data_IF_327151241602
#
_entry.id   IF_327151241602
#
_cell.length_a   1.000
_cell.length_b   1.000
_cell.length_c   1.000
_cell.angle_alpha   90.00
_cell.angle_beta   90.00
_cell.angle_gamma   90.00
#
_symmetry.space_group_name_H-M   'P 1'
#
loop_
_entity.id
_entity.type
_entity.pdbx_description
1 polymer ?
#
# COMPACT_ATOMS: atom_id res chain seq x y z
N UNK A 1 -11.68 5.30 -8.65
CA UNK A 1 -11.33 7.19 -8.63
C UNK A 1 -10.09 6.65 -7.79
N UNK A 2 -8.88 7.82 -8.05
CA UNK A 2 -7.78 7.54 -7.77
C UNK A 2 -7.61 8.39 -6.56
N UNK A 3 -7.29 8.00 -5.12
CA UNK A 3 -6.86 8.77 -3.64
C UNK A 3 -5.99 9.19 -3.71
N UNK A 4 -5.83 10.38 -2.43
CA UNK A 4 -4.57 10.73 -2.44
C UNK A 4 -4.40 10.73 -1.16
N UNK A 5 -2.48 10.17 -0.97
CA UNK A 5 -2.35 9.47 0.66
C UNK A 5 -0.96 10.40 0.83
N UNK A 6 -0.64 10.42 1.97
CA UNK A 6 0.69 10.85 2.22
C UNK A 6 1.71 9.84 2.35
N UNK A 7 3.14 10.38 1.97
CA UNK A 7 3.97 9.00 2.12
C UNK A 7 4.30 9.07 3.97
N UNK A 8 4.26 7.62 4.16
CA UNK A 8 4.62 7.32 5.83
C UNK A 8 6.09 8.11 5.73
N UNK A 9 6.71 8.41 5.22
CA UNK A 9 8.46 8.31 5.28
C UNK A 9 8.13 9.88 5.55
N UNK A 10 8.26 11.01 7.19
CA UNK A 10 9.16 11.61 7.20
C UNK A 10 9.96 12.17 6.57
N UNK A 11 11.25 11.83 5.90
CA UNK A 11 11.72 12.42 5.23
C UNK A 11 11.05 12.49 3.75
N UNK A 12 10.26 12.30 3.32
CA UNK A 12 9.82 12.07 2.20
C UNK A 12 8.81 13.46 1.93
N UNK A 13 7.61 12.92 3.17
CA UNK A 13 6.15 13.13 2.84
C UNK A 13 5.57 13.50 1.59
N UNK A 14 5.99 13.47 0.83
CA UNK A 14 5.30 13.30 -1.11
C UNK A 14 4.16 12.78 -0.68
N UNK A 15 3.35 13.49 -1.39
CA UNK A 15 1.93 13.44 -2.05
C UNK A 15 1.78 12.29 -2.75
N UNK A 16 1.26 10.97 -3.09
CA UNK A 16 1.40 10.30 -3.73
C UNK A 16 -0.36 10.25 -4.23
N UNK A 17 -0.79 10.09 -5.62
CA UNK A 17 -1.76 9.41 -6.03
C UNK A 17 -1.81 8.27 -6.47
N UNK A 18 -2.48 7.45 -5.82
CA UNK A 18 -2.49 5.94 -5.79
C UNK A 18 -4.39 5.57 -6.24
N UNK A 19 -3.87 4.47 -7.12
CA UNK A 19 -5.63 3.84 -7.92
C UNK A 19 -6.04 2.91 -6.39
N UNK A 20 -7.81 2.88 -6.12
CA UNK A 20 -8.57 2.60 -5.55
C UNK A 20 -7.99 0.99 -5.66
N UNK A 21 -7.55 0.25 -6.42
CA UNK A 21 -7.31 -0.70 -6.89
C UNK A 21 -6.30 -1.28 -5.70
N UNK A 22 -5.22 -0.73 -5.44
CA UNK A 22 -4.36 -1.17 -4.69
C UNK A 22 -4.33 -0.74 -2.79
N UNK A 23 -6.24 -0.25 -2.50
CA UNK A 23 -6.62 -0.05 -0.98
C UNK A 23 -6.41 -1.35 -0.44
N UNK A 24 -5.84 -1.83 0.54
CA UNK A 24 -5.48 -3.00 1.46
C UNK A 24 -4.28 -3.90 0.80
N UNK A 25 -3.62 -3.47 -0.23
CA UNK A 25 -2.43 -4.02 -0.38
C UNK A 25 -1.39 -3.06 -0.26
N UNK A 26 0.04 -3.70 -0.04
CA UNK A 26 1.27 -2.94 -0.02
C UNK A 26 1.88 -2.43 -1.39
N UNK A 27 2.02 -1.31 -1.36
CA UNK A 27 2.43 -0.30 -2.18
C UNK A 27 3.81 0.42 -2.62
N UNK A 28 4.76 0.90 -2.84
CA UNK A 28 5.50 1.57 -3.28
C UNK A 28 5.54 2.97 -3.21
N UNK A 29 6.26 4.17 -2.42
CA UNK A 29 6.58 5.41 -2.97
C UNK A 29 7.57 5.48 -4.07
N UNK A 30 6.53 6.21 -4.89
CA UNK A 30 7.18 6.52 -6.19
C UNK A 30 8.16 7.67 -6.07
N UNK A 31 8.65 8.35 -5.05
CA UNK A 31 9.37 9.37 -4.63
C UNK A 31 10.74 8.65 -3.47
N UNK A 32 10.08 7.75 -2.67
CA UNK A 32 11.55 7.50 -1.65
C UNK A 32 12.02 6.03 -1.73
N UNK A 33 10.19 4.94 -2.81
CA UNK A 33 10.59 3.76 -2.78
C UNK A 33 10.26 3.00 -1.51
N UNK A 34 9.82 3.63 -0.38
CA UNK A 34 9.47 2.68 1.32
C UNK A 34 8.23 2.21 0.00
N UNK A 35 8.08 0.76 1.20
CA UNK A 35 6.69 0.14 0.65
C UNK A 35 5.79 0.04 1.70
N UNK A 36 4.73 1.07 1.79
CA UNK A 36 3.50 0.80 3.33
C UNK A 36 2.49 0.45 2.68
N UNK A 37 1.36 0.19 3.50
CA UNK A 37 0.53 -0.34 3.61
C UNK A 37 -0.98 0.53 3.16
N UNK A 38 -1.85 0.46 2.22
CA UNK A 38 -2.70 1.40 1.64
C UNK A 38 -3.76 0.91 2.69
N UNK A 39 -4.23 2.14 3.66
CA UNK A 39 -5.53 1.67 4.45
C UNK A 39 -7.02 1.60 3.96
N UNK A 40 -7.86 0.48 3.37
CA UNK A 40 -9.08 0.27 3.57
C UNK A 40 -9.85 1.27 4.10
N UNK A 41 -10.95 1.87 3.48
CA UNK A 41 -12.27 2.16 3.87
C UNK A 41 -12.87 0.74 4.90
N UNK A 42 -12.88 0.48 5.45
CA UNK A 42 -13.90 -0.69 6.02
C UNK A 42 -12.99 -1.66 6.91
N UNK A 43 -12.86 -1.35 8.38
CA UNK A 43 -13.07 -2.10 9.57
C UNK A 43 -11.73 -2.84 9.82
N UNK A 44 -10.93 -2.34 10.48
CA UNK A 44 -9.35 -3.02 11.39
C UNK A 44 -9.89 -4.48 11.23
N UNK A 45 -8.73 -5.34 10.18
CA UNK A 45 -8.55 -6.70 10.78
C UNK A 45 -7.48 -7.04 10.12
N UNK A 46 -6.48 -7.10 10.98
CA UNK A 46 -5.05 -8.19 10.18
C UNK A 46 -4.76 -8.00 8.89
N UNK A 47 -3.18 -8.03 9.14
CA UNK A 47 -1.99 -8.31 8.65
C UNK A 47 -2.18 -9.62 8.65
N UNK A 48 -2.62 -10.42 7.34
CA UNK A 48 -2.47 -11.39 7.17
C UNK A 48 -1.80 -11.19 5.57
N UNK A 49 -0.43 -11.64 5.91
CA UNK A 49 0.89 -11.67 4.91
C UNK A 49 0.11 -13.15 4.14
N UNK A 50 -0.53 -13.19 3.47
CA UNK A 50 -0.81 -14.41 2.44
C UNK A 50 0.38 -14.63 2.03
N UNK A 51 1.37 -16.01 1.96
CA UNK A 51 2.41 -15.98 1.04
C UNK A 51 1.67 -16.58 -0.14
N UNK A 52 2.37 -15.79 -1.26
CA UNK A 52 1.91 -16.42 -2.55
C UNK A 52 2.41 -17.15 -2.71
N UNK A 53 2.05 -18.15 -2.54
CA UNK A 53 2.36 -19.59 -3.06
C UNK A 53 2.31 -19.95 -4.45
N UNK A 54 4.43 -19.87 -4.59
CA UNK A 54 4.50 -20.22 -6.81
C UNK A 54 4.55 -21.77 -6.51
N UNK A 55 2.82 -22.49 -7.02
CA UNK A 55 2.96 -23.11 -8.49
C UNK A 55 4.24 -24.08 -8.56
N UNK A 56 3.97 -25.94 -7.42
CA UNK A 56 4.09 -26.82 -8.99
C UNK A 56 5.17 -27.16 -9.22
N UNK A 57 6.00 -28.41 -8.56
CA UNK A 57 5.84 -29.73 -9.72
C UNK A 57 6.15 -30.78 -8.91
#
# INVERSE_FOLDING_TARGET
MPITLMCPNLSCRAVLRVPDRVRGKKVRCGQCGMVFSVPSQGTSAVATVGPKEPKSK
#
